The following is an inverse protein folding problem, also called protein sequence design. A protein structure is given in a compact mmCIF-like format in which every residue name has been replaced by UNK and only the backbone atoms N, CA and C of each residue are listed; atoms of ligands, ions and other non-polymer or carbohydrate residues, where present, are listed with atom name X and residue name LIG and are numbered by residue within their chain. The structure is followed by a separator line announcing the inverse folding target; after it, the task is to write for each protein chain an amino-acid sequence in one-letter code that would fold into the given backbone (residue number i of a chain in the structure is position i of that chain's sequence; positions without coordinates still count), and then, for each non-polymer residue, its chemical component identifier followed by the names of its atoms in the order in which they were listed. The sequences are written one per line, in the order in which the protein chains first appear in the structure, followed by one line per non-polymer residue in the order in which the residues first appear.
data_IF_792359862525
#
_entry.id   IF_792359862525
#
_cell.length_a   1.000
_cell.length_b   1.000
_cell.length_c   1.000
_cell.angle_alpha   90.00
_cell.angle_beta   90.00
_cell.angle_gamma   90.00
#
_symmetry.space_group_name_H-M   'P 1'
#
loop_
_entity.id
_entity.type
_entity.pdbx_description
1 polymer ?
#
# COMPACT_ATOMS: atom_id res chain seq x y z
N UNK A 1 -15.63 -4.20 4.81
CA UNK A 1 -15.42 -3.02 4.22
C UNK A 1 -13.70 -3.37 3.72
N UNK A 2 -13.30 -3.58 4.89
CA UNK A 2 -11.60 -3.94 4.49
C UNK A 2 -11.19 -5.06 4.07
N UNK A 3 -11.87 -6.13 4.58
CA UNK A 3 -11.77 -7.31 4.45
C UNK A 3 -11.95 -7.86 3.01
N UNK A 4 -12.56 -7.04 2.29
CA UNK A 4 -12.45 -7.06 0.56
C UNK A 4 -10.69 -6.10 -0.01
N UNK A 5 -10.80 -4.95 0.31
CA UNK A 5 -9.76 -4.32 0.01
C UNK A 5 -8.56 -5.42 0.11
N UNK A 6 -8.16 -5.90 1.64
CA UNK A 6 -7.47 -6.84 1.74
C UNK A 6 -7.22 -8.19 1.53
N UNK A 7 -8.93 -8.41 0.90
CA UNK A 7 -8.48 -9.91 -0.15
C UNK A 7 -8.14 -9.59 -1.52
N UNK A 8 -8.12 -8.23 -1.74
CA UNK A 8 -7.44 -7.97 -3.51
C UNK A 8 -6.22 -7.65 -3.20
N UNK A 9 -5.31 -6.59 -2.26
CA UNK A 9 -4.26 -6.67 -1.94
C UNK A 9 -3.15 -7.93 -1.55
N UNK A 10 -4.13 -9.12 -0.60
CA UNK A 10 -3.46 -10.52 -0.96
C UNK A 10 -3.40 -10.84 -2.29
N UNK A 11 -4.29 -10.65 -3.37
CA UNK A 11 -4.60 -11.70 -4.48
C UNK A 11 -3.19 -10.98 -5.33
N UNK A 12 -3.25 -9.59 -4.92
CA UNK A 12 -1.66 -8.87 -5.58
C UNK A 12 -0.62 -9.02 -5.06
N UNK A 13 -0.37 -9.30 -3.76
CA UNK A 13 0.69 -10.11 -2.91
C UNK A 13 0.77 -11.23 -3.47
N UNK A 14 -0.12 -12.32 -3.85
CA UNK A 14 0.30 -13.44 -3.84
C UNK A 14 1.05 -13.94 -5.49
N UNK A 15 0.39 -13.14 -6.63
CA UNK A 15 0.49 -12.61 -7.68
C UNK A 15 1.97 -12.22 -7.62
N UNK A 16 2.78 -11.40 -7.17
CA UNK A 16 3.66 -10.52 -6.99
C UNK A 16 5.30 -11.94 -6.49
N UNK A 17 4.60 -12.99 -5.76
CA UNK A 17 5.36 -13.82 -4.97
C UNK A 17 5.51 -14.87 -6.21
N UNK A 18 4.49 -14.97 -7.11
CA UNK A 18 4.72 -16.27 -7.58
C UNK A 18 4.77 -16.02 -9.04
N UNK A 19 4.71 -14.72 -9.52
CA UNK A 19 4.96 -14.62 -11.09
C UNK A 19 5.47 -13.10 -11.31
N UNK A 20 5.53 -12.06 -10.23
CA UNK A 20 6.12 -11.16 -10.46
C UNK A 20 7.25 -10.97 -9.72
N UNK A 21 8.07 -9.79 -9.47
CA UNK A 21 9.13 -8.67 -9.43
C UNK A 21 9.71 -9.51 -7.92
N UNK A 22 9.05 -10.05 -7.21
CA UNK A 22 8.88 -10.71 -5.62
C UNK A 22 9.29 -11.97 -5.64
N UNK A 23 9.58 -12.46 -6.91
CA UNK A 23 9.88 -13.82 -7.05
C UNK A 23 11.24 -13.96 -7.11
N UNK A 24 11.80 -13.32 -8.02
CA UNK A 24 13.36 -12.77 -7.66
C UNK A 24 13.98 -11.71 -6.84
N UNK A 25 14.55 -12.32 -5.91
CA UNK A 25 15.06 -11.83 -4.77
C UNK A 25 16.21 -10.59 -5.06
N UNK A 26 16.86 -10.92 -5.88
CA UNK A 26 17.69 -9.22 -6.62
C UNK A 26 17.17 -8.41 -6.94
N UNK A 27 15.62 -8.49 -7.72
CA UNK A 27 15.17 -7.23 -8.33
C UNK A 27 14.20 -7.28 -6.81
N UNK A 28 13.67 -7.88 -5.78
CA UNK A 28 12.95 -7.69 -4.75
C UNK A 28 13.56 -6.97 -4.19
N UNK A 29 14.54 -6.97 -3.81
CA UNK A 29 15.56 -6.41 -2.63
C UNK A 29 15.67 -4.88 -2.38
N UNK A 30 15.72 -4.05 -3.42
CA UNK A 30 15.65 -2.53 -2.96
C UNK A 30 14.08 -2.64 -2.48
N UNK A 31 12.91 -2.71 -3.20
CA UNK A 31 12.01 -2.35 -2.76
C UNK A 31 11.34 -3.01 -1.60
N UNK A 32 11.83 -4.10 -1.43
CA UNK A 32 11.48 -5.10 0.10
C UNK A 32 12.45 -4.17 1.36
N UNK A 33 13.73 -3.65 1.30
CA UNK A 33 14.29 -2.98 1.99
C UNK A 33 13.81 -1.75 2.00
N UNK A 34 12.88 -1.03 0.71
CA UNK A 34 12.57 0.74 0.90
C UNK A 34 10.87 0.50 1.83
N UNK A 35 10.42 -1.11 1.93
CA UNK A 35 9.36 -0.58 2.28
C UNK A 35 9.68 -1.16 3.48
N UNK A 36 10.67 -1.79 4.21
CA UNK A 36 11.30 -2.27 5.83
C UNK A 36 11.49 -0.49 6.38
N UNK A 37 12.34 0.32 5.52
CA UNK A 37 12.80 1.11 6.00
C UNK A 37 11.45 2.13 6.25
N UNK A 38 10.53 2.32 5.21
CA UNK A 38 9.36 3.25 4.98
C UNK A 38 8.13 2.68 6.15
N UNK A 39 8.77 1.59 6.88
CA UNK A 39 7.81 1.62 8.44
C UNK A 39 8.77 1.79 9.73
N UNK A 40 9.78 1.29 9.68
CA UNK A 40 10.99 1.63 10.67
C UNK A 40 11.27 2.97 11.21
N UNK A 41 11.53 3.61 10.09
CA UNK A 41 11.70 5.62 10.13
C UNK A 41 10.05 6.17 10.84
N UNK A 42 9.20 6.25 9.94
CA UNK A 42 8.22 6.79 10.55
C UNK A 42 7.79 6.52 12.13
N UNK A 43 7.77 4.98 11.91
CA UNK A 43 7.83 4.34 13.86
C UNK A 43 8.63 5.03 14.94
N UNK A 44 9.57 5.12 14.41
CA UNK A 44 10.59 5.87 14.77
C UNK A 44 10.70 7.28 15.50
N UNK A 45 10.18 7.98 14.56
CA UNK A 45 10.13 9.15 14.70
C UNK A 45 8.58 9.72 14.85
N UNK A 46 7.27 8.99 15.12
CA UNK A 46 6.20 8.77 16.01
C UNK A 46 6.64 8.55 17.26
N UNK A 47 7.08 7.03 17.16
CA UNK A 47 7.96 7.30 18.96
C UNK A 47 8.52 8.40 19.47
N UNK A 48 9.67 8.78 19.24
CA UNK A 48 10.30 9.57 19.51
C UNK A 48 9.27 11.18 19.70
N UNK A 49 8.52 11.80 19.13
CA UNK A 49 7.44 12.50 19.52
C UNK A 49 6.35 12.53 20.82
N UNK A 50 5.72 11.45 19.97
CA UNK A 50 4.31 10.75 20.87
C UNK A 50 4.78 10.41 22.48
N UNK A 51 6.30 9.95 22.55
CA UNK A 51 6.01 9.96 23.85
C UNK A 51 4.92 8.72 24.25
N UNK A 52 4.35 9.33 25.49
CA UNK A 52 3.79 8.09 26.09
C UNK A 52 2.43 7.21 25.53
N UNK A 53 2.45 8.35 24.37
CA UNK A 53 1.46 7.59 23.54
C UNK A 53 1.67 6.72 22.21
N UNK A 54 2.65 5.46 23.07
CA UNK A 54 3.46 4.74 21.71
C UNK A 54 2.44 3.80 21.17
N UNK A 55 1.02 3.57 21.76
CA UNK A 55 0.35 2.60 21.08
C UNK A 55 0.15 3.00 19.96
N UNK A 56 0.08 3.97 19.40
CA UNK A 56 0.09 4.93 17.72
C UNK A 56 1.01 5.02 16.80
N UNK A 57 2.40 3.97 16.99
CA UNK A 57 3.67 3.65 16.49
C UNK A 57 3.03 3.20 15.31
N UNK A 58 2.27 2.38 14.77
CA UNK A 58 2.38 1.92 13.34
C UNK A 58 1.11 2.96 12.42
N UNK A 59 0.65 4.10 12.87
CA UNK A 59 -0.01 4.70 12.45
C UNK A 59 0.33 5.47 10.83
N UNK A 60 1.82 6.11 11.05
CA UNK A 60 2.42 7.00 10.23
C UNK A 60 3.17 5.63 9.26
N UNK A 61 3.32 4.68 9.88
CA UNK A 61 3.87 3.19 8.50
C UNK A 61 2.92 2.85 7.04
N UNK A 62 2.12 3.09 7.50
CA UNK A 62 0.82 2.74 6.02
C UNK A 62 0.75 3.38 4.52
N UNK A 63 1.04 2.78 3.84
CA UNK A 63 0.53 3.70 2.34
C UNK A 63 -1.08 3.17 2.40
N UNK A 64 -1.54 3.89 1.33
CA UNK A 64 -2.80 3.85 0.55
C UNK A 64 -2.29 3.55 -0.96
N UNK A 65 -2.20 2.64 -1.48
CA UNK A 65 -2.26 2.34 -2.80
C UNK A 65 -3.31 3.14 -3.50
N UNK A 66 -4.31 3.13 -3.55
CA UNK A 66 -5.10 3.26 -4.58
C UNK A 66 -5.16 5.01 -4.45
N UNK A 67 -5.06 5.82 -3.26
CA UNK A 67 -4.52 6.84 -3.48
C UNK A 67 -3.56 7.51 -4.12
N UNK A 68 -2.33 6.58 -3.92
CA UNK A 68 -1.22 6.78 -4.63
C UNK A 68 -0.91 6.66 -5.70
N UNK A 69 -1.79 5.81 -6.47
CA UNK A 69 -1.80 5.30 -7.75
C UNK A 69 -2.48 6.53 -8.58
N UNK A 70 -3.71 7.11 -7.83
CA UNK A 70 -4.66 8.17 -8.55
C UNK A 70 -3.74 9.28 -8.75
N UNK A 71 -3.38 9.35 -7.57
CA UNK A 71 -2.35 10.97 -7.90
C UNK A 71 -1.58 11.02 -9.18
N UNK A 72 -0.76 9.74 -9.02
CA UNK A 72 -0.07 9.44 -9.82
C UNK A 72 -0.27 8.90 -11.07
N UNK A 73 -1.45 8.90 -11.44
CA UNK A 73 -2.23 8.43 -12.67
C UNK A 73 -2.54 9.80 -13.22
N UNK A 74 -3.01 10.86 -11.99
CA UNK A 74 -3.51 12.25 -12.72
C UNK A 74 -2.63 13.07 -12.98
N UNK A 75 -1.12 12.50 -12.26
CA UNK A 75 -0.23 14.02 -12.66
C UNK A 75 0.76 13.78 -14.17
N UNK A 76 0.98 12.27 -14.50
CA UNK A 76 1.53 12.30 -15.80
C UNK A 76 1.25 10.82 -16.72
N UNK A 77 1.14 11.40 -17.83
CA UNK A 77 0.48 10.64 -19.24
C UNK A 77 2.58 9.74 -19.30
N UNK A 78 3.46 10.75 -18.45
CA UNK A 78 4.63 10.89 -19.40
C UNK A 78 5.58 10.17 -18.17
N UNK A 79 4.80 9.88 -17.12
CA UNK A 79 6.04 9.64 -15.88
C UNK A 79 6.38 8.07 -16.41
N UNK A 80 7.83 7.70 -16.31
CA UNK A 80 8.58 6.14 -16.53
C UNK A 80 7.35 5.23 -16.08
N UNK A 81 7.27 3.96 -16.95
CA UNK A 81 6.19 2.86 -16.28
C UNK A 81 7.03 2.24 -15.37
N UNK A 82 8.11 1.78 -14.95
CA UNK A 82 8.73 1.62 -13.53
C UNK A 82 9.03 2.54 -12.91
N UNK A 83 8.03 3.41 -12.49
CA UNK A 83 7.64 4.43 -11.12
C UNK A 83 6.33 3.81 -10.61
N UNK A 84 5.53 3.28 -11.51
CA UNK A 84 4.43 2.11 -11.38
C UNK A 84 4.90 1.20 -11.00
N UNK A 85 5.48 0.58 -11.08
CA UNK A 85 5.99 -0.77 -10.99
C UNK A 85 6.77 -0.98 -9.44
N UNK A 86 7.99 -0.06 -9.57
CA UNK A 86 8.07 0.44 -7.94
C UNK A 86 7.70 0.47 -6.79
N UNK A 87 6.38 1.32 -7.28
CA UNK A 87 5.32 1.96 -6.13
C UNK A 87 4.16 1.19 -6.20
N UNK A 88 4.13 0.20 -7.17
CA UNK A 88 3.06 -0.80 -6.43
C UNK A 88 3.78 -2.37 -5.79
N UNK A 89 5.04 -2.35 -5.78
CA UNK A 89 6.01 -3.56 -5.26
C UNK A 89 6.13 -2.70 -3.80
N UNK A 90 6.30 -1.79 -3.85
CA UNK A 90 6.46 -1.22 -2.67
C UNK A 90 5.06 -1.29 -1.58
N UNK A 91 4.39 -1.37 -2.44
CA UNK A 91 2.70 -0.85 -1.63
C UNK A 91 2.17 -2.19 -1.33
N UNK A 92 2.63 -3.40 -1.91
CA UNK A 92 2.15 -4.67 -2.05
C UNK A 92 3.27 -5.19 -0.73
N UNK A 93 4.10 -4.69 -0.43
CA UNK A 93 4.98 -5.49 0.43
C UNK A 93 4.71 -4.11 2.22
N UNK A 94 4.71 -3.18 2.03
CA UNK A 94 4.34 -2.42 2.80
C UNK A 94 2.70 -2.62 3.90
N UNK A 95 1.68 -3.39 2.73
CA UNK A 95 0.56 -3.55 3.00
C UNK A 95 0.79 -4.85 3.86
N UNK A 96 1.61 -5.81 3.71
CA UNK A 96 1.94 -7.20 4.12
C UNK A 96 2.73 -6.81 5.57
N UNK A 97 3.27 -6.04 5.66
CA UNK A 97 3.94 -5.38 7.10
C UNK A 97 3.13 -4.86 7.90
N UNK A 98 2.17 -4.33 7.21
CA UNK A 98 0.52 -3.52 8.08
C UNK A 98 -0.46 -4.81 8.76
N UNK A 99 -0.63 -5.55 7.32
CA UNK A 99 -1.58 -6.81 7.68
C UNK A 99 -0.69 -7.42 9.21
N UNK A 100 0.61 -7.77 9.13
CA UNK A 100 1.29 -8.75 10.15
C UNK A 100 1.45 -7.32 11.26
N UNK A 101 1.45 -6.36 11.02
CA UNK A 101 1.29 -5.73 12.70
C UNK A 101 0.05 -5.89 13.15
N UNK A 102 -0.77 -5.89 12.23
CA UNK A 102 -2.65 -5.77 12.61
C UNK A 102 -2.50 -6.87 13.44
N UNK A 103 -2.18 -7.82 12.86
CA UNK A 103 -2.19 -9.10 13.20
C UNK A 103 -1.63 -9.32 14.61
N UNK A 104 -0.09 -9.24 14.61
CA UNK A 104 0.45 -9.17 15.91
C UNK A 104 0.52 -8.58 17.06
N UNK A 105 -0.01 -6.80 16.53
CA UNK A 105 0.44 -5.98 17.99
C UNK A 105 -1.07 -5.74 18.35
N UNK A 106 -2.09 -5.47 17.29
CA UNK A 106 -3.54 -5.24 17.90
C UNK A 106 -4.29 -6.28 18.09
N UNK A 107 -4.34 -7.39 17.69
CA UNK A 107 -5.08 -8.45 18.43
C UNK A 107 -5.48 -8.01 19.86
N UNK A 108 -7.12 -8.02 20.26
CA UNK A 108 -7.68 -7.83 21.39
C UNK A 108 -7.24 -8.87 22.32
N UNK A 109 -7.74 -10.23 22.08
CA UNK A 109 -8.00 -11.63 22.61
C UNK A 109 -7.67 -12.65 21.96
N UNK A 110 -7.87 -13.75 22.14
CA UNK A 110 -7.53 -14.94 21.33
C UNK A 110 -8.13 -16.11 21.90
N UNK A 111 -9.22 -15.69 21.39
CA UNK A 111 -10.03 -17.22 21.17
C UNK A 111 -9.48 -18.53 20.47
N UNK A 112 -9.00 -19.51 21.32
CA UNK A 112 -8.53 -20.67 20.34
C UNK A 112 -9.11 -21.32 19.62
N UNK A 113 -10.31 -21.37 20.03
CA UNK A 113 -11.55 -22.31 19.58
C UNK A 113 -11.95 -21.61 18.12
N UNK A 114 -12.62 -20.79 18.06
CA UNK A 114 -12.89 -20.03 16.68
C UNK A 114 -12.02 -20.09 15.91
N UNK A 115 -10.82 -19.55 16.00
CA UNK A 115 -9.27 -19.69 15.44
C UNK A 115 -9.11 -21.01 14.85
N UNK A 116 -9.61 -22.29 15.46
CA UNK A 116 -8.80 -23.51 14.89
C UNK A 116 -10.32 -24.00 14.16
N UNK A 117 -11.66 -23.30 14.35
CA UNK A 117 -12.45 -23.24 13.56
C UNK A 117 -12.82 -22.46 12.11
N UNK A 118 -11.67 -21.27 12.28
CA UNK A 118 -11.82 -21.04 10.84
C UNK A 118 -10.81 -21.50 9.56
N UNK A 119 -9.99 -22.62 10.33
CA UNK A 119 -8.91 -23.60 9.71
C UNK A 119 -9.83 -24.40 8.56
N UNK A 120 -11.75 -24.53 9.01
CA UNK A 120 -12.46 -25.44 8.08
C UNK A 120 -12.73 -25.10 6.74
N UNK A 121 -13.45 -23.73 7.14
CA UNK A 121 -13.82 -22.76 5.78
C UNK A 121 -13.08 -22.57 5.07
N UNK A 122 -11.35 -21.99 5.48
CA UNK A 122 -10.53 -22.03 5.08
C UNK A 122 -9.73 -23.20 4.24
N UNK A 123 -9.86 -24.45 4.79
CA UNK A 123 -9.45 -25.23 4.09
C UNK A 123 -10.19 -25.76 2.90
N UNK A 124 -11.63 -25.81 2.96
CA UNK A 124 -12.58 -26.09 1.72
C UNK A 124 -12.37 -24.96 1.34
N UNK A 125 -12.31 -23.44 1.36
CA UNK A 125 -11.91 -23.08 0.29
C UNK A 125 -10.99 -23.06 -0.42
N UNK A 126 -9.94 -23.20 0.49
CA UNK A 126 -8.79 -23.51 -0.30
C UNK A 126 -8.70 -24.76 -1.13
N UNK A 127 -9.20 -25.83 -1.34
CA UNK A 127 -9.47 -26.83 -2.06
C UNK A 127 -10.48 -26.67 -3.41
N UNK A 128 -11.37 -25.97 -2.76
CA UNK A 128 -12.54 -25.86 -4.02
C UNK A 128 -11.61 -24.93 -5.21
N UNK A 129 -10.88 -23.63 -4.67
CA UNK A 129 -10.22 -22.91 -5.97
C UNK A 129 -9.12 -23.29 -6.11
N UNK A 130 -8.38 -24.35 -5.76
CA UNK A 130 -7.46 -25.19 -6.45
C UNK A 130 -7.86 -26.08 -7.23
N UNK A 131 -9.24 -26.47 -7.17
CA UNK A 131 -9.90 -27.30 -8.22
C UNK A 131 -10.17 -26.43 -9.16
N UNK A 132 -10.34 -25.27 -9.37
CA UNK A 132 -10.33 -24.23 -10.59
C UNK A 132 -12.04 -23.72 -10.34
N UNK A 133 -12.73 -24.14 -9.18
CA UNK A 133 -14.48 -23.84 -9.00
C UNK A 133 -14.52 -22.25 -8.71
N UNK A 134 -15.12 -21.83 -9.61
CA UNK A 134 -15.42 -20.38 -9.86
C UNK A 134 -16.73 -19.92 -9.12
N UNK A 135 -17.42 -20.99 -8.41
CA UNK A 135 -18.71 -20.67 -7.99
C UNK A 135 -18.96 -19.36 -6.72
N UNK A 136 -19.08 -18.25 -7.03
CA UNK A 136 -19.24 -17.31 -6.19
C UNK A 136 -20.48 -17.41 -4.77
N UNK A 137 -21.59 -18.16 -5.59
CA UNK A 137 -22.46 -18.99 -4.14
C UNK A 137 -22.06 -19.91 -3.38
N UNK A 138 -20.22 -20.52 -3.70
CA UNK A 138 -20.12 -21.61 -2.92
C UNK A 138 -19.21 -21.09 -2.03
N UNK A 139 -18.18 -19.96 -2.66
CA UNK A 139 -17.06 -19.30 -2.07
C UNK A 139 -17.28 -18.44 -0.79
N UNK A 140 -18.44 -17.79 -1.65
CA UNK A 140 -18.55 -16.43 -0.86
C UNK A 140 -19.31 -16.86 1.01
N UNK A 141 -20.32 -18.18 1.27
CA UNK A 141 -20.66 -18.50 2.23
C UNK A 141 -19.13 -18.78 2.76
N UNK A 142 -18.63 -19.57 2.31
CA UNK A 142 -16.90 -19.96 3.09
C UNK A 142 -16.56 -19.03 3.45
N UNK A 143 -16.00 -17.40 2.70
CA UNK A 143 -15.15 -16.44 2.51
C UNK A 143 -15.85 -15.81 4.37
N UNK A 144 -17.01 -15.83 4.02
CA UNK A 144 -17.86 -15.59 5.24
C UNK A 144 -17.67 -15.94 6.75
N UNK A 145 -17.44 -17.00 6.57
CA UNK A 145 -17.68 -17.67 7.68
C UNK A 145 -16.02 -18.11 8.37
N UNK A 146 -15.23 -17.73 7.33
CA UNK A 146 -13.67 -18.11 7.99
C UNK A 146 -14.05 -16.85 8.43
N UNK A 147 -14.21 -15.57 7.64
CA UNK A 147 -14.05 -14.06 8.21
C UNK A 147 -14.91 -13.71 9.69
N UNK A 148 -16.06 -14.63 9.95
CA UNK A 148 -16.67 -14.27 11.52
C UNK A 148 -16.23 -15.40 12.26
N UNK A 149 -15.11 -15.87 12.11
CA UNK A 149 -14.60 -16.96 12.97
C UNK A 149 -13.22 -16.13 13.31
N UNK A 150 -12.30 -15.75 12.40
CA UNK A 150 -11.59 -14.80 12.64
C UNK A 150 -11.69 -13.57 13.32
N UNK A 151 -13.71 -12.94 12.88
CA UNK A 151 -13.56 -12.38 13.78
C UNK A 151 -13.66 -12.21 15.59
N UNK A 152 -14.67 -13.46 15.43
CA UNK A 152 -14.97 -14.21 16.76
C UNK A 152 -13.58 -14.58 18.17
N UNK A 153 -12.44 -15.01 17.33
CA UNK A 153 -11.19 -15.52 17.97
C UNK A 153 -10.62 -14.36 18.40
N UNK A 154 -11.08 -12.72 18.07
CA UNK A 154 -10.36 -12.09 18.63
C UNK A 154 -9.34 -11.69 17.35
N UNK A 155 -8.80 -12.39 16.69
CA UNK A 155 -7.42 -11.68 15.63
C UNK A 155 -8.40 -10.50 14.89
N UNK A 156 -7.94 -9.47 13.86
CA UNK A 156 -8.67 -8.92 12.87
C UNK A 156 -9.27 -9.09 12.07
N UNK A 157 -10.44 -9.02 11.65
CA UNK A 157 -11.32 -9.36 10.65
C UNK A 157 -11.19 -9.29 9.31
N UNK A 158 -10.03 -8.34 9.21
CA UNK A 158 -8.82 -8.50 7.33
C UNK A 158 -8.46 -9.38 7.11
N UNK A 159 -7.36 -9.55 8.61
CA UNK A 159 -6.64 -11.05 7.99
C UNK A 159 -7.26 -12.00 7.62
N UNK A 160 -8.73 -12.34 7.34
CA UNK A 160 -9.19 -13.05 7.15
C UNK A 160 -9.01 -13.26 5.89
N UNK A 161 -9.65 -11.97 4.66
CA UNK A 161 -9.50 -11.20 3.54
C UNK A 161 -8.18 -11.94 2.96
N UNK A 162 -6.61 -11.61 3.55
CA UNK A 162 -5.32 -11.87 2.79
C UNK A 162 -5.19 -13.26 3.45
N UNK A 163 -5.56 -14.42 4.16
CA UNK A 163 -5.56 -15.65 4.04
C UNK A 163 -6.55 -16.20 3.14
N UNK A 164 -7.58 -16.05 3.01
CA UNK A 164 -8.33 -16.55 2.11
C UNK A 164 -7.76 -15.98 0.35
N UNK A 165 -7.15 -14.92 0.13
CA UNK A 165 -6.63 -14.49 -0.85
C UNK A 165 -5.31 -15.12 -1.50
N UNK A 166 -4.61 -15.74 -0.27
CA UNK A 166 -3.42 -16.69 -0.04
C UNK A 166 -3.47 -17.98 -0.87
N UNK A 167 -4.91 -18.56 -0.63
CA UNK A 167 -5.11 -19.53 -0.48
C UNK A 167 -5.60 -19.53 -2.14
N UNK A 168 -5.77 -18.59 -3.51
CA UNK A 168 -6.16 -18.47 -4.70
C UNK A 168 -4.94 -19.11 -4.96
N UNK A 169 -5.26 -19.81 -6.28
CA UNK A 169 -3.90 -20.03 -7.44
C UNK A 169 -4.25 -19.10 -8.11
N UNK A 170 -2.77 -19.11 -8.49
CA UNK A 170 -1.74 -17.90 -9.61
C UNK A 170 -1.53 -19.51 -10.55
N UNK A 171 -1.98 -19.22 -11.71
CA UNK A 171 -1.09 -20.00 -13.24
C UNK A 171 -0.13 -18.42 -13.68
N UNK A 172 1.15 -19.09 -14.25
CA UNK A 172 1.86 -18.21 -15.35
C UNK A 172 1.46 -18.35 -16.39
N UNK A 173 0.29 -17.19 -16.74
CA UNK A 173 -0.14 -17.04 -18.43
C UNK A 173 0.87 -17.52 -19.29
N UNK A 174 0.65 -18.61 -19.73
CA UNK A 174 1.51 -19.18 -20.73
C UNK A 174 0.22 -19.32 -22.14
N UNK A 175 -1.24 -19.55 -21.94
CA UNK A 175 -1.99 -19.20 -23.16
C UNK A 175 -3.74 -18.80 -22.80
N UNK A 176 -4.16 -17.22 -23.21
CA UNK A 176 -5.55 -16.88 -23.47
C UNK A 176 -6.25 -17.48 -22.02
N UNK A 177 -5.79 -18.24 -20.53
CA UNK A 177 -6.33 -18.64 -19.65
C UNK A 177 -6.12 -17.74 -18.43
N UNK A 178 -6.61 -17.10 -18.08
CA UNK A 178 -6.92 -15.79 -16.89
C UNK A 178 -6.81 -16.61 -16.05
N UNK A 179 -5.76 -16.85 -14.80
CA UNK A 179 -5.55 -17.26 -13.75
C UNK A 179 -6.63 -16.69 -12.81
N UNK A 180 -6.87 -18.06 -11.89
CA UNK A 180 -8.11 -17.75 -10.99
C UNK A 180 -7.72 -16.84 -9.89
N UNK A 181 -6.52 -15.88 -9.57
CA UNK A 181 -6.52 -15.28 -9.12
C UNK A 181 -6.34 -13.71 -10.01
N UNK A 182 -6.34 -13.69 -10.77
CA UNK A 182 -6.23 -12.79 -11.75
C UNK A 182 -8.02 -12.22 -11.93
N UNK A 183 -8.70 -13.42 -12.16
CA UNK A 183 -10.31 -13.35 -12.64
C UNK A 183 -10.93 -12.63 -11.28
N UNK A 184 -9.92 -13.26 -10.00
CA UNK A 184 -10.84 -12.78 -8.87
C UNK A 184 -10.39 -11.00 -8.86
N UNK A 185 -8.78 -10.98 -8.67
CA UNK A 185 -8.89 -9.08 -8.99
C UNK A 185 -9.42 -8.45 -9.96
N UNK A 186 -9.43 -8.80 -11.12
CA UNK A 186 -10.11 -8.44 -12.00
C UNK A 186 -11.96 -7.57 -11.53
N UNK A 187 -12.43 -8.85 -10.61
CA UNK A 187 -13.81 -8.82 -10.17
C UNK A 187 -14.13 -8.06 -9.36
N UNK A 188 -12.83 -8.50 -8.40
CA UNK A 188 -13.20 -7.62 -6.83
C UNK A 188 -12.70 -6.28 -6.52
N UNK A 189 -11.22 -5.83 -7.66
CA UNK A 189 -10.57 -4.83 -7.96
C UNK A 189 -11.54 -3.29 -7.87
N UNK A 190 -12.41 -3.72 -8.96
CA UNK A 190 -13.41 -2.21 -9.05
C UNK A 190 -14.64 -1.89 -7.95
N UNK A 191 -14.66 -3.09 -6.60
CA UNK A 191 -15.33 -3.15 -6.14
C UNK A 191 -14.98 -2.63 -4.33
N UNK A 192 -13.52 -3.02 -4.41
CA UNK A 192 -12.62 -2.64 -3.51
C UNK A 192 -12.23 -0.91 -3.75
N UNK A 193 -11.74 -1.15 -4.61
CA UNK A 193 -11.28 0.58 -5.04
C UNK A 193 -12.39 1.49 -5.18
N UNK A 194 -13.55 1.20 -5.81
CA UNK A 194 -14.82 2.04 -6.02
C UNK A 194 -16.07 2.28 -5.06
N UNK A 195 -15.83 1.38 -4.16
CA UNK A 195 -16.96 1.57 -3.11
C UNK A 195 -16.33 1.20 -1.84
N UNK A 196 -15.58 0.15 -1.51
CA UNK A 196 -15.21 -0.39 -0.25
C UNK A 196 -14.43 0.60 0.29
N UNK A 197 -13.55 1.16 -0.34
CA UNK A 197 -12.39 2.50 0.26
C UNK A 197 -13.33 3.42 0.55
N UNK A 198 -13.88 3.97 -0.69
CA UNK A 198 -14.64 5.44 -0.53
C UNK A 198 -15.50 5.04 0.68
N UNK A 199 -16.24 4.47 0.84
CA UNK A 199 -17.73 3.78 2.09
C UNK A 199 -16.44 3.96 3.35
N UNK A 200 -15.46 3.21 3.64
CA UNK A 200 -15.04 3.23 4.55
C UNK A 200 -14.27 4.31 4.83
N UNK A 201 -13.66 5.23 4.26
CA UNK A 201 -12.96 6.91 4.29
C UNK A 201 -14.09 7.63 4.48
N UNK A 202 -15.32 7.59 4.13
CA UNK A 202 -16.69 8.01 4.11
C UNK A 202 -16.74 7.71 6.04
N UNK A 203 -16.85 6.88 6.33
CA UNK A 203 -17.25 6.62 7.50
C UNK A 203 -16.40 6.95 9.01
N UNK A 204 -14.80 6.61 8.84
CA UNK A 204 -14.06 6.24 9.37
C UNK A 204 -13.37 7.88 9.06
N UNK A 205 -13.31 8.88 8.16
CA UNK A 205 -12.68 9.97 8.02
C UNK A 205 -13.99 11.56 8.38
N UNK A 206 -15.28 10.96 9.06
CA UNK A 206 -16.57 12.08 9.18
C UNK A 206 -16.36 12.37 10.35
N UNK A 207 -14.83 13.50 10.67
CA UNK A 207 -14.48 14.15 11.74
C UNK A 207 -15.06 15.53 11.63
N UNK A 208 -15.88 16.10 12.20
CA UNK A 208 -16.26 17.32 12.37
C UNK A 208 -15.07 18.17 12.46
N UNK A 209 -14.75 19.11 11.58
CA UNK A 209 -13.63 19.44 11.29
C UNK A 209 -13.47 21.14 12.49
N UNK A 210 -12.85 20.91 13.67
CA UNK A 210 -13.27 22.01 14.65
C UNK A 210 -12.98 23.54 14.57
N UNK A 211 -13.42 23.93 13.01
CA UNK A 211 -13.21 25.40 12.95
C UNK A 211 -11.55 25.60 12.25
N UNK A 212 -11.30 26.66 12.27
CA UNK A 212 -9.52 27.26 11.95
C UNK A 212 -8.86 26.84 13.20
N UNK A 213 -9.22 27.07 14.33
CA UNK A 213 -8.91 26.58 15.66
C UNK A 213 -8.50 25.12 15.44
N UNK A 214 -8.99 24.12 15.30
CA UNK A 214 -8.34 23.03 15.56
C UNK A 214 -7.62 22.62 14.93
N UNK A 215 -6.61 23.51 13.89
CA UNK A 215 -5.64 23.56 12.83
C UNK A 215 -4.15 23.79 13.91
N UNK A 216 -5.09 24.67 14.84
CA UNK A 216 -3.46 25.20 16.03
C UNK A 216 -3.51 24.43 16.75
N UNK A 217 -4.60 23.40 17.38
CA UNK A 217 -4.73 22.62 18.44
C UNK A 217 -3.27 21.13 18.10
N UNK A 218 -3.90 21.14 16.76
CA UNK A 218 -3.10 19.36 16.35
C UNK A 218 -1.56 20.17 16.07
N UNK A 219 -1.30 21.34 16.22
CA UNK A 219 0.16 21.18 16.59
C UNK A 219 0.98 21.27 17.74
N UNK A 220 0.00 21.18 18.75
CA UNK A 220 0.33 21.09 19.73
C UNK A 220 0.11 19.87 20.71
N UNK A 221 -0.65 19.23 20.00
CA UNK A 221 -0.84 17.76 20.13
C UNK A 221 0.22 16.54 19.79
N UNK A 222 0.86 15.95 20.94
CA UNK A 222 2.37 15.30 20.69
C UNK A 222 1.97 13.97 19.35
N UNK A 223 0.38 13.71 19.68
CA UNK A 223 -0.13 12.31 18.78
C UNK A 223 0.05 12.91 17.69
N UNK A 224 -0.61 13.89 16.79
CA UNK A 224 -1.08 14.51 15.83
C UNK A 224 0.29 15.10 15.22
N UNK A 225 1.07 15.62 15.73
CA UNK A 225 2.38 16.07 15.62
C UNK A 225 3.42 14.51 15.07
N UNK A 226 3.65 13.79 15.98
CA UNK A 226 4.05 12.32 15.46
C UNK A 226 3.68 11.66 14.38
N UNK A 227 2.21 11.69 14.06
CA UNK A 227 1.51 11.59 12.65
C UNK A 227 1.88 11.99 11.42
N UNK A 228 1.89 13.31 11.54
CA UNK A 228 2.02 14.08 10.64
C UNK A 228 3.50 13.86 10.04
N UNK A 229 4.60 14.08 11.17
CA UNK A 229 6.02 14.09 10.81
C UNK A 229 6.33 12.75 10.39
N UNK A 230 5.57 11.57 11.15
CA UNK A 230 5.76 10.20 10.61
C UNK A 230 5.54 9.92 8.87
N UNK A 231 4.76 10.39 8.53
CA UNK A 231 3.89 10.62 6.96
C UNK A 231 4.95 11.50 6.24
N UNK A 232 5.25 12.50 6.56
CA UNK A 232 5.50 13.38 5.58
C UNK A 232 7.25 13.49 5.85
N UNK A 233 7.55 13.07 6.40
CA UNK A 233 9.45 13.41 6.95
C UNK A 233 9.79 11.39 6.97
N UNK A 234 9.37 10.32 7.80
CA UNK A 234 10.23 10.00 8.54
C UNK A 234 9.78 8.74 7.03
N UNK A 235 8.40 8.76 6.35
CA UNK A 235 8.03 7.65 5.30
C UNK A 235 9.48 7.99 3.99
N UNK A 236 9.48 9.56 3.81
CA UNK A 236 10.57 9.67 3.13
C UNK A 236 11.89 9.18 2.85
N UNK A 237 12.63 9.84 4.15
CA UNK A 237 13.40 9.11 4.58
C UNK A 237 13.80 7.69 4.93
N UNK A 238 12.80 7.11 5.57
CA UNK A 238 13.18 5.58 5.43
C UNK A 238 13.27 5.04 4.25
N UNK A 239 12.43 5.27 2.99
CA UNK A 239 12.47 4.79 1.91
C UNK A 239 13.62 5.07 0.84
N UNK A 240 13.90 6.18 0.97
CA UNK A 240 15.28 6.92 0.53
C UNK A 240 16.74 6.15 1.37
N UNK A 241 16.57 6.37 2.38
CA UNK A 241 17.93 5.52 3.42
C UNK A 241 18.08 4.18 3.02
N UNK A 242 16.83 3.50 3.28
CA UNK A 242 16.90 2.43 2.55
C UNK A 242 17.42 1.29 1.62
N UNK A 243 16.69 2.34 0.61
CA UNK A 243 17.10 2.00 -0.73
C UNK A 243 18.84 2.71 -1.24
N UNK A 244 19.27 3.97 -0.92
CA UNK A 244 20.34 3.97 -0.81
C UNK A 244 21.23 3.28 -0.29
N UNK A 245 21.03 2.99 1.01
CA UNK A 245 21.87 1.67 1.64
C UNK A 245 21.89 0.24 1.23
N UNK A 246 20.65 -0.18 0.32
CA UNK A 246 20.79 -1.73 -0.40
C UNK A 246 21.57 -1.26 -1.80
N UNK A 247 21.00 -0.24 -2.69
CA UNK A 247 21.79 0.33 -3.38
C UNK A 247 23.41 0.06 -3.49
N UNK A 248 23.92 1.24 -2.55
CA UNK A 248 25.19 1.17 -2.13
C UNK A 248 26.05 -0.02 -1.49
N UNK A 249 25.43 -0.87 -1.36
CA UNK A 249 26.12 -2.28 -0.61
C UNK A 249 26.10 -3.62 -1.37
N UNK A 250 24.75 -3.35 -2.42
CA UNK A 250 24.55 -5.09 -2.84
C UNK A 250 24.42 -5.11 -4.38
N UNK A 251 25.04 -3.95 -4.91
CA UNK A 251 25.14 -4.09 -6.69
C UNK A 251 23.67 -3.52 -7.02
N UNK A 252 22.45 -3.52 -6.20
CA UNK A 252 21.48 -3.67 -6.93
C UNK A 252 20.87 -2.63 -7.39
N UNK A 253 20.68 -2.44 -8.43
CA UNK A 253 20.85 -0.87 -9.28
C UNK A 253 19.21 -0.38 -9.52
N UNK A 254 18.94 0.88 -8.59
CA UNK A 254 17.73 1.57 -9.27
C UNK A 254 17.13 0.74 -10.73
N UNK A 255 15.86 0.90 -11.29
CA UNK A 255 16.00 0.70 -12.48
C UNK A 255 16.08 1.75 -13.29
N UNK A 256 16.43 1.23 -14.71
CA UNK A 256 17.45 2.15 -15.63
C UNK A 256 16.71 3.95 -15.97
N UNK A 257 15.24 3.62 -15.59
CA UNK A 257 14.06 4.49 -16.10
C UNK A 257 13.88 5.56 -14.72
N UNK A 258 14.37 5.38 -13.66
CA UNK A 258 14.39 5.57 -12.07
C UNK A 258 15.10 6.71 -11.92
N UNK A 259 15.34 8.00 -11.68
CA UNK A 259 16.44 9.05 -10.97
C UNK A 259 16.04 9.16 -9.83
N UNK A 260 17.00 9.52 -8.96
CA UNK A 260 16.67 9.59 -7.65
C UNK A 260 15.88 10.47 -6.82
N UNK A 261 15.59 11.99 -7.85
CA UNK A 261 14.38 12.79 -8.09
C UNK A 261 13.30 11.84 -8.08
N UNK A 262 12.81 11.27 -8.78
CA UNK A 262 11.58 10.49 -8.92
C UNK A 262 11.74 9.48 -8.25
N UNK A 263 12.11 9.05 -7.28
CA UNK A 263 12.04 8.20 -5.77
C UNK A 263 12.06 8.94 -5.10
N UNK A 264 12.55 10.52 -4.84
CA UNK A 264 11.80 11.40 -3.78
C UNK A 264 10.80 11.81 -3.75
N UNK A 265 10.04 11.74 -5.35
CA UNK A 265 8.49 11.80 -5.59
C UNK A 265 7.87 10.78 -5.30
N UNK A 266 8.32 9.63 -4.91
CA UNK A 266 7.50 8.07 -4.95
C UNK A 266 7.58 7.84 -3.84
N UNK A 267 8.55 7.83 -3.06
CA UNK A 267 8.72 8.14 -0.96
C UNK A 267 8.00 8.94 -0.80
N UNK A 268 7.56 10.07 -1.18
CA UNK A 268 6.73 11.19 -0.52
C UNK A 268 5.14 10.55 -0.95
N UNK A 269 5.00 9.55 -2.02
CA UNK A 269 3.08 9.71 -2.94
C UNK A 269 3.37 8.23 -1.55
N UNK A 270 3.87 7.44 -1.07
CA UNK A 270 4.24 6.48 -0.15
C UNK A 270 3.87 7.40 1.36
N UNK A 271 3.71 8.55 1.80
CA UNK A 271 3.52 9.58 2.99
C UNK A 271 1.91 9.37 3.00
N UNK A 272 1.16 9.05 1.59
CA UNK A 272 -0.26 9.04 1.70
C UNK A 272 -0.72 7.66 2.74
N UNK A 273 -0.95 7.90 3.69
CA UNK A 273 -1.41 6.44 4.53
C UNK A 273 -2.72 6.66 4.93
N UNK A 274 -3.85 7.53 4.55
CA UNK A 274 -5.34 7.81 4.31
C UNK A 274 -5.90 6.20 5.25
N UNK A 275 -6.11 5.47 4.14
CA UNK A 275 -7.38 4.54 4.82
C UNK A 275 -7.31 3.21 5.92
N UNK A 276 -5.37 2.96 5.31
CA UNK A 276 -4.80 2.16 6.20
C UNK A 276 -4.15 2.54 7.47
N UNK A 277 -4.11 3.95 7.56
CA UNK A 277 -3.41 5.34 8.42
C UNK A 277 -4.56 5.17 9.70
N UNK A 278 -5.86 5.42 8.81
CA UNK A 278 -7.12 5.92 9.80
C UNK A 278 -7.55 4.44 10.16
N UNK A 279 -7.54 3.16 9.01
CA UNK A 279 -7.70 1.88 10.44
C UNK A 279 -6.97 1.51 11.55
N UNK A 280 -5.30 2.01 11.26
CA UNK A 280 -4.48 1.65 12.71
C UNK A 280 -4.48 3.08 13.41
N UNK A 281 -5.12 4.03 13.40
CA UNK A 281 -6.01 5.25 14.76
C UNK A 281 -6.85 4.52 15.22
N UNK A 282 -7.69 3.84 14.53
CA UNK A 282 -9.00 3.71 14.98
C UNK A 282 -8.73 2.07 16.00
N UNK A 283 -7.49 1.10 15.42
CA UNK A 283 -7.58 0.35 16.29
C UNK A 283 -6.32 0.77 17.31
N UNK A 284 -5.20 1.26 17.17
CA UNK A 284 -4.36 1.69 18.71
C UNK A 284 -5.43 2.93 18.88
N UNK A 285 -6.26 3.86 19.20
CA UNK A 285 -7.03 4.39 20.26
C UNK A 285 -8.47 4.47 20.22
N UNK A 286 -9.29 3.25 19.40
CA UNK A 286 -10.76 3.54 19.80
C UNK A 286 -11.68 4.64 19.35
N UNK A 287 -12.73 4.17 19.27
CA UNK A 287 -13.70 5.67 18.80
C UNK A 287 -13.93 6.97 19.44
N UNK A 288 -13.15 6.91 20.68
CA UNK A 288 -13.08 7.93 21.16
C UNK A 288 -11.59 9.05 21.39
N UNK A 289 -10.72 8.48 21.31
CA UNK A 289 -9.42 9.17 21.14
C UNK A 289 -8.63 9.20 19.19
N UNK A 290 -10.11 8.63 18.84
CA UNK A 290 -9.39 8.49 16.91
C UNK A 290 -9.60 10.21 16.04
N UNK A 291 -10.22 11.23 16.63
CA UNK A 291 -10.63 12.51 16.16
C UNK A 291 -9.77 13.14 15.75
N UNK A 292 -8.40 13.56 16.64
CA UNK A 292 -6.98 14.16 16.42
C UNK A 292 -6.27 13.40 15.44
N UNK A 293 -6.17 12.11 15.41
CA UNK A 293 -5.50 10.87 14.58
C UNK A 293 -6.08 10.96 13.43
N UNK A 294 -7.28 11.20 13.67
CA UNK A 294 -8.26 10.89 12.02
C UNK A 294 -7.92 12.53 11.20
N UNK A 295 -7.64 13.54 11.68
CA UNK A 295 -7.07 14.83 11.15
C UNK A 295 -5.83 15.19 11.18
N UNK A 296 -5.01 14.34 11.91
CA UNK A 296 -3.28 14.32 11.63
C UNK A 296 -3.22 13.76 10.29
N UNK A 297 -3.69 12.62 10.17
CA UNK A 297 -3.71 11.40 9.06
C UNK A 297 -4.18 11.85 8.04
N UNK A 298 -5.14 12.62 7.74
CA UNK A 298 -5.99 13.33 6.81
C UNK A 298 -5.09 14.58 6.17
N UNK A 299 -4.74 15.63 7.25
CA UNK A 299 -2.98 16.58 7.34
C UNK A 299 -2.08 16.26 7.02
N UNK A 300 -1.52 14.99 7.12
CA UNK A 300 -0.29 14.52 6.62
C UNK A 300 -0.01 14.01 5.14
N UNK A 301 -1.16 13.07 5.30
CA UNK A 301 -1.83 12.66 3.57
C UNK A 301 -1.92 13.63 2.48
N UNK A 302 -2.84 14.74 3.43
CA UNK A 302 -2.95 15.90 1.84
C UNK A 302 -1.55 16.85 1.22
N UNK A 303 -0.70 16.83 2.76
CA UNK A 303 0.37 17.57 2.61
C UNK A 303 1.29 16.85 1.71
N UNK A 304 1.30 15.37 1.81
CA UNK A 304 2.06 14.39 1.73
C UNK A 304 1.85 14.21 -0.36
N UNK A 305 0.25 14.28 -0.13
CA UNK A 305 0.39 14.09 -1.77
C UNK A 305 0.43 15.89 -2.45
N UNK A 306 0.27 16.67 -1.81
CA UNK A 306 0.66 18.18 -2.09
C UNK A 306 1.89 18.35 -2.74
N UNK A 307 2.84 17.60 -2.16
CA UNK A 307 4.92 18.26 -1.80
C UNK A 307 4.97 17.06 -3.19
N UNK A 308 4.45 15.74 -3.30
CA UNK A 308 4.69 14.85 -4.01
C UNK A 308 4.03 15.60 -5.82
N UNK A 309 2.79 15.85 -5.56
CA UNK A 309 2.29 16.66 -7.32
C UNK A 309 3.43 17.70 -7.32
N UNK A 310 3.81 18.41 -6.38
CA UNK A 310 5.08 19.50 -7.12
C UNK A 310 5.62 19.41 -7.65
N UNK A 311 6.72 18.30 -6.61
CA UNK A 311 7.81 17.70 -7.29
C UNK A 311 7.93 16.78 -8.71
N UNK A 312 6.58 15.62 -8.57
CA UNK A 312 6.45 14.94 -9.54
C UNK A 312 6.13 15.46 -11.17
N UNK A 313 5.05 16.87 -10.77
CA UNK A 313 4.84 17.68 -12.26
C UNK A 313 5.87 18.68 -12.71
N UNK A 314 7.71 19.00 -11.32
CA UNK A 314 8.07 19.09 -12.42
C UNK A 314 9.09 18.08 -13.28
N UNK A 315 9.29 16.95 -12.69
CA UNK A 315 9.58 15.95 -13.50
C UNK A 315 9.17 15.56 -14.64
N UNK A 316 7.53 15.49 -14.50
CA UNK A 316 7.27 15.41 -16.07
C UNK A 316 7.33 16.33 -16.91
N UNK A 317 8.01 17.39 -16.99
CA UNK A 317 8.64 18.31 -17.64
C UNK A 317 9.93 17.46 -18.43
N UNK A 318 10.83 16.75 -17.58
CA UNK A 318 12.03 16.14 -17.70
C UNK A 318 11.71 15.08 -19.05
N UNK A 319 10.65 14.38 -18.42
CA UNK A 319 10.62 13.22 -18.82
C UNK A 319 9.81 13.29 -20.15
N UNK A 320 9.13 14.17 -20.22
CA UNK A 320 8.41 15.08 -22.04
C UNK A 320 9.55 15.10 -22.51
N UNK A 321 10.55 15.54 -22.10
CA UNK A 321 11.56 15.81 -23.01
C UNK A 321 12.62 14.67 -23.72
N UNK A 322 12.87 13.73 -22.35
CA UNK A 322 13.85 12.50 -23.05
C UNK A 322 12.73 11.97 -23.68
N UNK A 323 11.41 11.46 -23.57
CA UNK A 323 10.39 11.01 -24.45
C UNK A 323 10.31 11.56 -26.00
N UNK A 324 10.44 12.34 -26.05
CA UNK A 324 10.34 13.90 -27.20
C UNK A 324 11.44 13.29 -27.85
N UNK A 325 12.61 13.75 -26.90
CA UNK A 325 14.48 13.34 -27.76
C UNK A 325 14.66 11.41 -28.85
N UNK A 326 14.03 10.77 -27.74
CA UNK A 326 14.06 8.97 -28.14
C UNK A 326 12.88 8.81 -28.97
N UNK A 327 11.80 9.79 -29.56
CA UNK A 327 11.13 9.30 -30.30
C UNK A 327 10.90 10.04 -31.68
N UNK A 328 11.45 11.63 -31.69
CA UNK A 328 11.87 12.32 -32.71
C UNK A 328 12.58 11.53 -33.94
N UNK A 329 12.05 11.30 -34.76
CA UNK A 329 12.61 10.96 -36.21
C UNK A 329 12.26 11.92 -37.13
N UNK A 330 12.94 12.62 -36.98
CA UNK A 330 13.25 13.60 -38.69
C UNK A 330 13.54 13.41 -39.94
N UNK A 331 13.90 12.40 -40.13
CA UNK A 331 14.10 11.98 -41.31
C UNK A 331 13.45 10.60 -42.05
N UNK A 332 12.64 10.08 -40.83
CA UNK A 332 11.28 9.53 -40.51
C UNK A 332 12.26 8.10 -41.50
N UNK A 333 13.67 7.57 -40.88
CA UNK A 333 14.25 6.49 -41.41
C UNK A 333 13.45 5.04 -40.78
N UNK A 334 12.84 5.73 -39.22
CA UNK A 334 12.53 4.52 -38.56
C UNK A 334 13.56 4.10 -37.04
N UNK A 335 14.24 5.12 -37.52
CA UNK A 335 15.12 4.59 -35.90
C UNK A 335 15.21 6.91 -35.16
N UNK A 336 15.06 6.93 -34.42
CA UNK A 336 15.31 7.90 -33.67
C UNK A 336 16.18 8.72 -33.37
N UNK A 337 16.11 10.17 -34.04
CA UNK A 337 17.33 10.91 -34.39
C UNK A 337 18.54 11.00 -33.12
N UNK A 338 18.52 10.93 -31.75
CA UNK A 338 19.24 10.67 -30.74
C UNK A 338 20.13 9.57 -30.84
N UNK A 339 19.67 8.32 -31.87
CA UNK A 339 20.40 7.17 -31.65
C UNK A 339 21.88 7.41 -33.24
N UNK A 340 21.13 8.45 -33.64
CA UNK A 340 22.02 8.69 -34.74
C UNK A 340 23.48 9.20 -34.66
N UNK A 341 23.55 10.49 -33.71
CA UNK A 341 24.55 10.97 -33.21
C UNK A 341 25.69 9.92 -32.97
N UNK A 342 26.99 10.50 -33.91
CA UNK A 342 28.33 9.65 -33.45
C UNK A 342 28.64 9.75 -32.38
#
# INVERSE_FOLDING_TARGET
LLAVFFFVAGLELKREFVAGDLRDLRLAAVPVAAAVGGVVAPALIYLAIAGDAARGWAIPTATDIAFALAVLAVIGRFLPDAMRTFLLTLAVVDDLIAIVIIAVFYTSHLAVLPLLGALVPLAVFAVLVRRGVRAWWLLLPLAFACWALVHASGVHATVAGVLLALTVTVRPGTDGDTGLAEHFEHRFRPISAGVAVPVFAFFSAGVALGGPDGVLDLLREPVALGVIAGLLVGKPLGILAATWLVSRFTRANLDEGLAWIDLVGLAILGGIGFTVSLLLGELAFGAAGAEQVKVAVLTGSLAAALVATVILRLRVRVHRRIHEAETADSDADGVPDLYERP
#
